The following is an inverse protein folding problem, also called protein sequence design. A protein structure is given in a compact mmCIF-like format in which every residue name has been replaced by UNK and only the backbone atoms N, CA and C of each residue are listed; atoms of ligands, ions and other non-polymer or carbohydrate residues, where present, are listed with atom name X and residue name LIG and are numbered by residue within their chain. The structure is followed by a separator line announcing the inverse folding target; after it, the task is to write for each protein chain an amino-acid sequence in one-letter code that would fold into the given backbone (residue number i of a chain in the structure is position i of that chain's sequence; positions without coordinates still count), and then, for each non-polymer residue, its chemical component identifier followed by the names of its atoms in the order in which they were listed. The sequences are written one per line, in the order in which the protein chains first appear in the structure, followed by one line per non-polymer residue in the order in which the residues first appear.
data_IF_769492204928
#
_entry.id   IF_769492204928
#
_cell.length_a   1.000
_cell.length_b   1.000
_cell.length_c   1.000
_cell.angle_alpha   90.00
_cell.angle_beta   90.00
_cell.angle_gamma   90.00
#
_symmetry.space_group_name_H-M   'P 1'
#
loop_
_entity.id
_entity.type
_entity.pdbx_description
1 polymer ?
#
# COMPACT_ATOMS: atom_id res chain seq x y z
N UNK A 1 -28.98 12.99 -0.74
CA UNK A 1 -28.24 12.79 -1.80
C UNK A 1 -27.15 11.75 -1.53
N UNK A 2 -26.67 9.87 -1.49
CA UNK A 2 -25.95 9.76 -0.85
C UNK A 2 -24.95 10.01 -2.05
N UNK A 3 -23.56 10.76 -0.88
CA UNK A 3 -22.50 11.15 -1.97
C UNK A 3 -21.89 9.58 -2.52
N UNK A 4 -21.89 9.67 -3.65
CA UNK A 4 -21.59 8.44 -4.74
C UNK A 4 -20.05 8.84 -4.31
N UNK A 5 -18.93 7.93 -3.00
CA UNK A 5 -18.08 8.21 -2.94
C UNK A 5 -17.01 7.63 -3.98
N UNK A 6 -16.65 8.77 -4.77
CA UNK A 6 -16.25 8.35 -5.81
C UNK A 6 -14.59 8.02 -5.51
N UNK A 7 -14.81 6.43 -6.12
CA UNK A 7 -13.68 5.09 -5.98
C UNK A 7 -12.08 6.29 -6.69
N UNK A 8 -11.44 6.63 -5.68
CA UNK A 8 -9.89 6.84 -5.85
C UNK A 8 -9.54 6.04 -7.17
N UNK A 9 -8.70 6.87 -7.83
CA UNK A 9 -8.12 6.45 -9.02
C UNK A 9 -6.41 6.65 -8.76
N UNK A 10 -5.26 5.58 -9.29
CA UNK A 10 -4.40 6.25 -8.88
C UNK A 10 -3.60 6.81 -10.25
N UNK A 11 -2.68 7.85 -9.72
CA UNK A 11 -2.31 8.36 -10.45
C UNK A 11 -1.98 7.56 -11.61
N UNK A 12 -1.62 8.16 -12.94
CA UNK A 12 -0.93 7.93 -13.98
C UNK A 12 0.24 7.73 -13.70
N UNK A 13 0.90 8.73 -13.31
CA UNK A 13 2.62 8.75 -12.31
C UNK A 13 2.90 7.04 -11.44
N UNK A 14 2.25 7.24 -10.40
CA UNK A 14 2.01 5.99 -10.22
C UNK A 14 1.97 4.57 -10.70
N UNK A 15 0.89 4.26 -11.31
CA UNK A 15 1.09 3.25 -12.16
C UNK A 15 2.33 2.95 -13.16
N UNK A 16 2.88 3.90 -13.78
CA UNK A 16 3.61 3.65 -15.00
C UNK A 16 4.81 3.22 -14.17
N UNK A 17 5.21 3.79 -12.78
CA UNK A 17 5.93 3.82 -11.91
C UNK A 17 6.36 2.25 -11.61
N UNK A 18 4.71 1.75 -10.95
CA UNK A 18 4.82 0.31 -10.34
C UNK A 18 4.43 -0.90 -11.35
N UNK A 19 4.18 -0.48 -12.84
CA UNK A 19 4.14 -1.26 -13.89
C UNK A 19 6.20 -1.74 -14.38
N UNK A 20 6.26 -0.79 -14.29
CA UNK A 20 8.01 -0.48 -14.66
C UNK A 20 8.86 -1.25 -13.86
N UNK A 21 8.07 -1.45 -12.56
CA UNK A 21 8.70 -2.35 -10.99
C UNK A 21 8.32 -3.63 -11.21
N UNK A 22 7.04 -3.97 -11.38
CA UNK A 22 6.63 -5.13 -11.87
C UNK A 22 7.23 -5.79 -12.89
N UNK A 23 7.66 -5.35 -14.24
CA UNK A 23 8.16 -6.07 -15.29
C UNK A 23 9.54 -6.25 -14.31
N UNK A 24 10.54 -5.71 -13.70
CA UNK A 24 11.79 -5.22 -13.20
C UNK A 24 12.39 -6.46 -12.56
N UNK A 25 10.70 -6.95 -12.10
CA UNK A 25 10.85 -7.64 -10.57
C UNK A 25 10.50 -8.83 -10.38
N UNK A 26 9.66 -8.99 -11.40
CA UNK A 26 8.40 -10.36 -11.81
C UNK A 26 7.56 -10.27 -10.67
N UNK A 27 7.24 -9.01 -10.23
CA UNK A 27 6.28 -8.85 -9.40
C UNK A 27 4.87 -8.63 -9.53
N UNK A 28 3.32 -9.24 -9.13
CA UNK A 28 1.93 -8.87 -9.22
C UNK A 28 1.81 -7.41 -8.88
N UNK A 29 0.91 -6.48 -9.63
CA UNK A 29 0.81 -5.36 -8.74
C UNK A 29 -0.60 -5.92 -8.02
N UNK A 30 -0.88 -5.76 -6.36
CA UNK A 30 -2.07 -5.94 -5.72
C UNK A 30 -2.49 -4.65 -5.66
N UNK A 31 -4.11 -4.48 -6.13
CA UNK A 31 -4.85 -3.08 -5.41
C UNK A 31 -5.97 -3.44 -4.44
N UNK A 32 -5.80 -4.64 -3.79
CA UNK A 32 -6.73 -5.29 -2.54
C UNK A 32 -6.86 -3.93 -1.38
N UNK A 33 -5.68 -3.46 -0.88
CA UNK A 33 -5.63 -2.55 0.19
C UNK A 33 -6.22 -0.70 -0.68
N UNK A 34 -6.31 -0.56 -1.99
CA UNK A 34 -6.52 0.28 -2.27
C UNK A 34 -7.30 0.99 -2.08
N UNK A 35 -8.86 0.94 -2.02
CA UNK A 35 -9.80 1.26 -1.47
C UNK A 35 -10.02 1.74 0.46
N UNK A 36 -9.72 0.90 0.58
CA UNK A 36 -9.50 1.06 2.35
C UNK A 36 -8.15 1.90 2.90
N UNK A 37 -7.52 1.82 1.99
CA UNK A 37 -6.46 3.35 2.00
C UNK A 37 -6.93 4.46 2.27
N UNK A 38 -7.60 4.45 1.18
CA UNK A 38 -8.02 5.94 1.13
C UNK A 38 -9.51 6.21 2.05
N UNK A 39 -10.19 5.28 2.44
CA UNK A 39 -11.41 5.32 3.49
C UNK A 39 -10.87 5.73 4.68
N UNK A 40 -9.82 6.21 5.21
CA UNK A 40 -9.45 6.55 6.62
C UNK A 40 -9.77 5.38 7.78
N UNK A 41 -8.02 4.80 8.00
CA UNK A 41 -7.86 4.37 9.48
C UNK A 41 -8.31 3.00 9.66
N UNK A 42 -8.53 2.45 8.10
CA UNK A 42 -8.58 0.76 8.06
C UNK A 42 -7.32 0.30 7.20
N UNK A 43 -5.97 0.60 6.84
CA UNK A 43 -5.36 0.52 6.27
C UNK A 43 -4.00 1.43 7.00
N UNK A 44 -3.19 0.89 7.60
CA UNK A 44 -2.03 1.45 8.46
C UNK A 44 -0.47 0.90 8.17
N UNK A 45 0.47 1.33 7.91
CA UNK A 45 1.62 0.51 8.02
C UNK A 45 2.39 0.37 9.77
N UNK A 46 2.23 -0.80 9.69
CA UNK A 46 2.75 -1.46 11.19
C UNK A 46 4.56 -1.57 11.20
N UNK A 47 4.67 -1.34 12.38
CA UNK A 47 6.11 -1.55 12.26
C UNK A 47 6.82 -2.40 13.53
N UNK A 48 6.60 -3.29 13.62
CA UNK A 48 7.32 -4.47 14.49
C UNK A 48 8.49 -4.22 15.19
N UNK A 49 8.76 -4.84 16.56
CA UNK A 49 10.06 -4.36 16.84
C UNK A 49 11.44 -4.72 16.13
N UNK A 50 11.21 -5.65 15.42
CA UNK A 50 12.42 -6.05 14.80
C UNK A 50 12.74 -4.79 13.51
N UNK A 51 12.01 -3.89 13.64
CA UNK A 51 12.26 -2.76 12.64
C UNK A 51 11.26 -3.30 11.07
N UNK A 52 10.83 -4.13 10.92
CA UNK A 52 10.03 -4.44 9.94
C UNK A 52 9.00 -3.68 9.82
N UNK A 53 8.46 -3.50 8.58
CA UNK A 53 7.42 -2.66 8.06
C UNK A 53 6.44 -3.75 7.94
N UNK A 54 4.87 -3.75 7.67
CA UNK A 54 4.60 -4.63 7.19
C UNK A 54 3.04 -3.58 7.16
N UNK A 55 1.92 -4.05 6.28
CA UNK A 55 1.03 -3.04 5.78
C UNK A 55 0.06 -3.95 5.93
N UNK A 56 -1.27 -3.16 7.24
CA UNK A 56 -1.71 -3.82 8.03
C UNK A 56 -2.99 -3.42 7.90
N UNK A 57 -4.15 -4.32 7.58
CA UNK A 57 -5.71 -4.11 7.78
C UNK A 57 -6.36 -4.45 8.48
N UNK A 58 -5.98 -6.10 9.27
CA UNK A 58 -6.63 -5.75 10.36
C UNK A 58 -5.38 -6.97 11.32
N UNK A 59 -5.91 -7.59 12.07
CA UNK A 59 -4.57 -8.50 12.89
C UNK A 59 -5.08 -9.76 12.10
N UNK A 60 -6.03 -10.08 11.79
CA UNK A 60 -6.21 -11.18 10.57
C UNK A 60 -5.23 -10.84 9.17
N UNK A 61 -5.40 -9.72 8.39
CA UNK A 61 -5.21 -9.23 7.54
C UNK A 61 -3.97 -8.09 7.29
N UNK A 62 -2.92 -8.68 7.21
CA UNK A 62 -1.64 -8.40 6.43
C UNK A 62 -0.56 -8.80 5.81
N UNK A 63 0.07 -7.90 5.06
CA UNK A 63 1.28 -8.62 3.86
C UNK A 63 2.49 -9.30 4.56
N UNK A 64 3.02 -9.73 3.87
CA UNK A 64 4.54 -10.34 4.55
C UNK A 64 5.26 -8.94 4.75
N UNK A 65 6.64 -9.11 5.41
CA UNK A 65 7.08 -7.89 5.50
C UNK A 65 7.22 -7.01 4.12
N UNK A 66 7.51 -6.00 4.11
CA UNK A 66 7.99 -4.58 3.18
C UNK A 66 9.22 -4.25 3.21
N UNK A 67 9.85 -5.21 2.11
CA UNK A 67 11.16 -4.96 1.49
C UNK A 67 11.63 -3.42 1.41
N UNK A 68 10.74 -2.84 0.48
CA UNK A 68 10.71 -1.46 -0.12
C UNK A 68 9.51 -0.37 -0.27
N UNK A 69 10.05 0.76 0.21
CA UNK A 69 8.56 1.14 0.05
C UNK A 69 9.27 3.14 -1.23
N UNK A 70 8.04 3.35 -2.23
CA UNK A 70 8.58 4.23 -2.81
C UNK A 70 7.11 5.31 -2.62
N UNK A 71 7.63 6.70 -2.59
CA UNK A 71 6.80 7.77 -2.53
C UNK A 71 6.55 8.39 -3.89
N UNK A 72 5.32 8.43 -4.45
CA UNK A 72 4.83 8.71 -6.01
C UNK A 72 3.85 9.75 -5.66
N UNK A 73 3.85 11.28 -5.27
CA UNK A 73 3.23 12.29 -5.23
C UNK A 73 2.57 11.50 -3.72
N UNK A 74 0.80 11.59 -3.76
CA UNK A 74 0.06 10.87 -2.73
C UNK A 74 0.32 9.85 -2.31
N UNK A 75 0.56 9.28 -3.14
CA UNK A 75 0.49 7.15 -3.14
C UNK A 75 2.12 6.75 -3.12
N UNK A 76 1.90 5.34 -2.52
CA UNK A 76 3.55 4.49 -2.10
C UNK A 76 3.00 3.72 -3.04
N UNK A 77 4.39 3.52 -3.25
CA UNK A 77 4.47 1.37 -3.83
C UNK A 77 4.92 0.88 -2.60
N UNK A 78 4.59 -0.04 -2.08
CA UNK A 78 5.24 -1.33 -1.23
C UNK A 78 5.73 -2.41 -1.58
N UNK A 79 6.95 -2.80 -1.42
CA UNK A 79 7.29 -3.96 -2.04
C UNK A 79 7.22 -4.91 -1.19
N UNK A 80 6.56 -5.94 -1.54
CA UNK A 80 7.20 -7.25 -0.78
C UNK A 80 8.34 -8.17 -1.55
N UNK A 81 8.36 -9.42 -0.36
CA UNK A 81 8.92 -10.69 -0.82
C UNK A 81 8.28 -11.27 -2.59
N UNK A 82 7.12 -11.19 -2.85
CA UNK A 82 6.17 -11.38 -4.39
C UNK A 82 5.19 -10.84 -4.52
N UNK A 83 5.28 -9.45 -3.89
CA UNK A 83 4.07 -8.32 -4.70
C UNK A 83 3.89 -7.57 -4.22
N UNK A 84 3.75 -6.37 -5.08
CA UNK A 84 3.33 -4.83 -4.79
C UNK A 84 2.52 -4.08 -4.81
N UNK A 85 2.28 -3.29 -3.54
CA UNK A 85 0.79 -3.01 -3.05
C UNK A 85 1.14 -1.52 -3.68
N UNK A 86 -0.12 -0.74 -3.79
CA UNK A 86 -0.02 0.48 -4.35
C UNK A 86 -1.07 1.07 -3.25
N UNK A 87 -1.07 2.15 -2.25
CA UNK A 87 -1.70 2.56 -1.35
C UNK A 87 -1.88 3.91 -1.23
N UNK A 88 -2.54 5.11 -0.40
CA UNK A 88 -2.31 6.48 -0.21
C UNK A 88 -1.94 6.40 0.39
N UNK A 89 -0.44 7.65 0.48
CA UNK A 89 0.66 8.33 0.88
C UNK A 89 -0.02 8.77 2.80
N UNK A 90 -1.28 8.73 2.88
CA UNK A 90 -2.17 9.45 3.62
C UNK A 90 -2.50 8.45 4.73
N UNK A 91 -2.00 7.19 4.82
CA UNK A 91 -2.38 5.59 5.21
C UNK A 91 -1.17 6.45 6.77
N UNK A 92 -1.81 5.95 8.03
CA UNK A 92 -0.57 6.19 9.46
C UNK A 92 0.24 5.07 9.23
N UNK A 93 1.41 5.34 10.44
CA UNK A 93 2.32 4.76 9.77
C UNK A 93 2.93 4.63 11.81
N UNK A 94 2.52 3.44 12.63
CA UNK A 94 2.32 3.13 14.08
C UNK A 94 3.46 1.39 14.42
N UNK A 95 4.03 1.67 15.53
CA UNK A 95 4.20 0.74 16.18
C UNK A 95 3.61 -0.58 16.31
N UNK A 96 3.95 -1.97 16.38
CA UNK A 96 2.99 -2.67 16.47
C UNK A 96 4.14 -3.60 17.41
N UNK A 97 3.64 -4.30 18.35
CA UNK A 97 4.23 -5.24 19.39
C UNK A 97 3.60 -6.93 19.02
#
# INVERSE_FOLDING_TARGET
MEKKDEMPLPSQKILQHACKLACTHDKPIMMDYWVDSHAGGKVMIGVKESEEKILVRSEEEYTSPISKVYKVGDEFILITENSIYLVSAKIPTRKIS
#
